data_IF_198593218265
#
_entry.id   IF_198593218265
#
_cell.length_a   1.000
_cell.length_b   1.000
_cell.length_c   1.000
_cell.angle_alpha   90.00
_cell.angle_beta   90.00
_cell.angle_gamma   90.00
#
_symmetry.space_group_name_H-M   'P 1'
#
loop_
_entity.id
_entity.type
_entity.pdbx_description
1 polymer ?
#
# COMPACT_ATOMS: atom_id res chain seq x y z
N UNK A 1 6.74 1.71 12.43
CA UNK A 1 6.26 1.45 10.78
C UNK A 1 5.61 2.10 10.83
N UNK A 2 5.72 3.48 9.86
CA UNK A 2 5.03 4.21 9.31
C UNK A 2 3.85 3.34 8.22
N UNK A 3 3.05 4.00 7.85
CA UNK A 3 1.62 3.45 6.31
C UNK A 3 2.97 3.66 5.32
N UNK A 4 3.55 4.30 4.88
CA UNK A 4 4.91 4.10 3.59
C UNK A 4 5.44 3.02 3.54
N UNK A 5 6.39 2.66 4.80
CA UNK A 5 6.73 1.38 4.66
C UNK A 5 6.13 0.59 4.61
N UNK A 6 5.16 -0.10 5.08
CA UNK A 6 4.35 -1.15 5.31
C UNK A 6 3.99 -1.23 3.86
N UNK A 7 3.25 -0.06 2.96
CA UNK A 7 2.88 -0.32 1.49
C UNK A 7 4.58 -0.41 0.63
N UNK A 8 5.49 -0.21 0.72
CA UNK A 8 6.41 -0.94 0.41
C UNK A 8 6.82 -2.39 0.77
N UNK A 9 6.80 -2.71 1.79
CA UNK A 9 6.90 -4.00 2.18
C UNK A 9 6.44 -4.74 1.28
N UNK A 10 5.02 -4.44 1.49
CA UNK A 10 3.54 -5.46 0.56
C UNK A 10 3.88 -5.69 -0.55
N UNK A 11 4.54 -4.91 -0.89
CA UNK A 11 4.95 -4.80 -2.93
C UNK A 11 6.21 -5.79 -2.89
N UNK A 12 7.28 -5.21 -2.33
CA UNK A 12 8.52 -5.90 -1.97
C UNK A 12 8.42 -7.48 -1.85
N UNK A 13 7.62 -7.80 -1.04
CA UNK A 13 7.21 -9.29 -0.46
C UNK A 13 6.24 -10.47 -1.76
N UNK A 14 6.23 -9.47 -2.66
CA UNK A 14 5.26 -10.15 -3.92
C UNK A 14 5.98 -9.91 -5.08
N UNK A 15 7.15 -9.32 -5.23
CA UNK A 15 7.97 -8.60 -6.21
C UNK A 15 7.19 -7.79 -7.26
N UNK A 16 6.65 -7.02 -6.70
CA UNK A 16 5.59 -6.32 -7.40
C UNK A 16 6.34 -5.02 -7.81
N UNK A 17 5.98 -4.29 -9.04
CA UNK A 17 6.56 -3.26 -9.69
C UNK A 17 5.86 -1.76 -9.21
N UNK A 18 6.52 -0.23 -8.52
CA UNK A 18 5.20 0.55 -8.73
C UNK A 18 4.51 1.09 -9.64
N UNK A 19 4.88 0.29 -11.06
CA UNK A 19 3.76 0.41 -11.91
C UNK A 19 2.45 -0.58 -11.77
N UNK A 20 2.50 -1.66 -11.30
CA UNK A 20 1.63 -2.75 -11.37
C UNK A 20 1.02 -2.58 -10.48
N UNK A 21 1.04 -1.57 -9.26
CA UNK A 21 0.00 -1.08 -7.93
C UNK A 21 -0.41 0.62 -8.89
N UNK A 22 0.41 1.16 -9.37
CA UNK A 22 -0.20 2.21 -10.07
C UNK A 22 -1.57 2.23 -11.40
N UNK A 23 -1.02 0.35 -11.68
CA UNK A 23 -2.35 0.46 -12.73
C UNK A 23 -3.47 -0.05 -11.87
N UNK A 24 -3.49 -1.30 -11.03
CA UNK A 24 -4.21 -1.60 -9.88
C UNK A 24 -5.42 -0.43 -9.48
N UNK A 25 -4.61 0.57 -8.91
CA UNK A 25 -5.20 1.52 -8.38
C UNK A 25 -5.42 2.73 -9.76
N UNK A 26 -5.25 2.72 -10.65
CA UNK A 26 -5.86 3.72 -12.33
C UNK A 26 -5.19 4.86 -11.89
N UNK A 27 -3.89 4.81 -11.16
CA UNK A 27 -2.95 6.15 -11.67
C UNK A 27 -1.61 6.45 -11.79
N UNK A 28 -1.08 7.46 -11.71
CA UNK A 28 0.25 7.84 -12.63
C UNK A 28 1.13 6.42 -11.36
N UNK A 29 2.17 6.01 -12.21
CA UNK A 29 3.40 5.36 -11.19
C UNK A 29 4.06 6.07 -9.94
N UNK A 30 4.42 7.72 -10.44
CA UNK A 30 5.04 8.80 -9.66
C UNK A 30 3.62 9.30 -8.42
N UNK A 31 2.29 9.06 -8.87
CA UNK A 31 1.50 8.91 -7.42
C UNK A 31 1.96 7.98 -6.33
N UNK A 32 1.93 6.56 -7.26
CA UNK A 32 2.45 5.38 -6.02
C UNK A 32 3.22 5.17 -5.45
N UNK A 33 4.38 5.95 -6.65
CA UNK A 33 5.92 6.38 -5.20
C UNK A 33 5.66 7.48 -4.32
N UNK A 34 4.71 7.94 -4.34
CA UNK A 34 4.35 8.92 -3.35
C UNK A 34 4.11 8.71 -2.63
N UNK A 35 3.23 7.64 -2.47
CA UNK A 35 2.54 7.26 -1.18
C UNK A 35 3.48 6.24 -0.65
N UNK A 36 4.16 5.36 -1.44
CA UNK A 36 5.69 5.04 -0.53
C UNK A 36 6.64 5.66 -0.20
N UNK A 37 7.09 7.20 -0.42
CA UNK A 37 7.97 7.77 -0.19
C UNK A 37 6.91 8.92 1.41
N UNK A 38 6.10 8.35 1.70
CA UNK A 38 5.29 9.16 2.85
C UNK A 38 5.45 11.15 1.95
N UNK A 39 5.47 11.12 0.86
CA UNK A 39 5.30 12.66 0.19
C UNK A 39 3.63 13.24 -0.02
N UNK A 40 3.16 11.96 -0.11
CA UNK A 40 1.53 12.14 -0.26
C UNK A 40 0.52 10.63 0.40
N UNK A 41 -0.51 11.56 1.50
CA UNK A 41 -1.02 10.66 2.30
C UNK A 41 -1.74 9.13 1.00
N UNK A 42 -2.31 8.20 1.29
CA UNK A 42 -2.59 6.84 0.80
C UNK A 42 -4.40 7.46 0.95
N UNK A 43 -5.18 8.13 -0.30
CA UNK A 43 -6.57 8.12 0.59
C UNK A 43 -7.18 6.74 0.65
N UNK A 44 -8.74 6.71 1.53
CA UNK A 44 -9.19 5.62 1.94
C UNK A 44 -9.20 4.64 0.76
N UNK A 45 -9.50 5.16 -0.17
CA UNK A 45 -10.47 4.26 -1.57
C UNK A 45 -9.28 3.50 -1.93
N UNK A 46 -8.19 3.67 -2.63
CA UNK A 46 -7.08 3.64 -2.15
C UNK A 46 -6.72 2.28 -1.93
N UNK A 47 -6.57 2.89 -0.69
CA UNK A 47 -6.22 2.06 0.81
C UNK A 47 -7.50 0.47 0.81
N UNK A 48 -8.79 0.77 0.68
CA UNK A 48 -9.38 -0.41 0.31
C UNK A 48 -9.00 -1.58 -0.36
N UNK A 49 -8.79 -0.92 -1.66
CA UNK A 49 -8.18 -1.68 -3.10
C UNK A 49 -7.16 -2.59 -2.56
N UNK A 50 -5.95 -1.78 -1.93
CA UNK A 50 -5.04 -2.63 -1.52
C UNK A 50 -5.22 -3.61 -0.70
N UNK A 51 -5.79 -3.32 0.58
CA UNK A 51 -5.92 -4.61 2.05
C UNK A 51 -6.86 -5.26 0.82
N UNK A 52 -7.46 -5.27 0.09
CA UNK A 52 -8.69 -6.31 -0.53
C UNK A 52 -7.71 -7.04 -1.54
N UNK A 53 -6.59 -6.56 -2.12
CA UNK A 53 -5.75 -6.99 -2.95
C UNK A 53 -5.09 -8.31 -2.78
N UNK A 54 -4.00 -7.75 -0.99
CA UNK A 54 -2.71 -8.55 -0.40
C UNK A 54 -3.78 -8.82 0.72
N UNK A 55 -5.27 -9.24 0.97
CA UNK A 55 -5.81 -10.16 2.20
C UNK A 55 -5.47 -9.55 3.64
N UNK A 56 -5.39 -8.26 3.53
CA UNK A 56 -4.76 -7.22 4.66
C UNK A 56 -5.67 -6.26 5.65
N UNK A 57 -5.72 -6.64 6.50
CA UNK A 57 -6.37 -5.94 7.09
C UNK A 57 -6.13 -4.17 7.47
N UNK A 58 -6.81 -3.37 7.07
CA UNK A 58 -6.45 -1.79 7.59
C UNK A 58 -5.73 -1.41 8.52
N UNK A 59 -5.92 -1.76 9.84
CA UNK A 59 -5.40 -1.58 10.97
C UNK A 59 -3.80 -2.28 10.76
N UNK A 60 -2.80 -2.98 9.83
CA UNK A 60 -1.82 -3.78 9.80
C UNK A 60 -1.45 -2.49 8.75
N UNK A 61 -2.46 -2.32 7.57
CA UNK A 61 -1.05 -1.26 6.58
C UNK A 61 -1.13 0.24 6.84
N UNK A 62 -1.86 0.52 8.49
CA UNK A 62 -2.16 1.87 9.24
C UNK A 62 -1.02 2.08 10.19
N UNK A 63 -0.21 0.95 10.20
CA UNK A 63 0.60 0.23 11.62
C UNK A 63 0.09 0.22 12.75
N UNK A 64 -1.18 0.16 12.94
CA UNK A 64 -1.83 0.17 14.43
C UNK A 64 -2.09 -1.64 15.11
N UNK A 65 -1.59 -2.46 14.10
CA UNK A 65 -1.51 -3.89 14.36
C UNK A 65 -0.55 -4.28 13.76
N UNK A 66 0.47 -5.07 14.32
CA UNK A 66 1.99 -5.97 14.42
C UNK A 66 1.55 -7.21 13.55
N UNK A 67 0.24 -7.47 13.63
CA UNK A 67 0.35 -8.65 12.72
C UNK A 67 -0.76 -8.65 11.71
N UNK A 68 -0.71 -9.19 10.10
CA UNK A 68 -1.47 -9.11 9.30
C UNK A 68 -2.70 -10.24 9.69
N UNK A 69 -4.06 -9.85 9.81
CA UNK A 69 -5.07 -10.44 10.23
C UNK A 69 -5.53 -10.60 8.48
N UNK A 70 -5.75 -12.11 8.07
CA UNK A 70 -6.69 -12.27 7.47
C UNK A 70 -7.92 -12.48 7.72
#
# INVERSE_FOLDING_TARGET
>A
METHEILRNLREDQDLTQQNLADLLKIGRTMYRRYETGETEIPVRHLKVLCAFYGVTADYVLGLSKKPKK
#
